data_IF_175417228611
#
_entry.id   IF_175417228611
#
_cell.length_a   1.000
_cell.length_b   1.000
_cell.length_c   1.000
_cell.angle_alpha   90.00
_cell.angle_beta   90.00
_cell.angle_gamma   90.00
#
_symmetry.space_group_name_H-M   'P 1'
#
loop_
_entity.id
_entity.type
_entity.pdbx_description
1 polymer ?
#
# COMPACT_ATOMS: atom_id res chain seq x y z
N UNK A 1 -15.08 -15.58 15.01
CA UNK A 1 -14.18 -15.84 14.43
C UNK A 1 -13.05 -15.32 14.93
N UNK A 2 -11.89 -15.87 15.01
CA UNK A 2 -11.08 -15.59 15.90
C UNK A 2 -10.14 -14.26 16.10
N UNK A 3 -9.86 -13.87 17.11
CA UNK A 3 -9.23 -12.65 17.36
C UNK A 3 -8.29 -11.71 16.44
N UNK A 4 -7.40 -13.06 16.25
CA UNK A 4 -6.45 -12.53 14.90
C UNK A 4 -6.82 -12.20 13.42
N UNK A 5 -8.03 -13.04 12.92
CA UNK A 5 -8.80 -12.84 11.58
C UNK A 5 -9.37 -10.98 11.64
N UNK A 6 -9.73 -10.71 13.00
CA UNK A 6 -10.72 -9.68 13.35
C UNK A 6 -9.45 -8.38 13.42
N UNK A 7 -8.56 -8.54 13.23
CA UNK A 7 -7.25 -7.92 13.09
C UNK A 7 -6.72 -7.87 11.81
N UNK A 8 -6.47 -8.34 11.58
CA UNK A 8 -6.03 -8.72 9.88
C UNK A 8 -6.76 -8.22 9.24
N UNK A 9 -8.46 -8.58 8.96
CA UNK A 9 -9.14 -7.89 8.33
C UNK A 9 -9.25 -6.29 8.43
N UNK A 10 -9.19 -5.55 9.82
CA UNK A 10 -9.30 -4.26 9.67
C UNK A 10 -7.72 -3.65 9.56
N UNK A 11 -6.83 -4.18 9.48
CA UNK A 11 -5.40 -4.33 8.61
C UNK A 11 -6.03 -3.78 7.26
N UNK A 12 -6.17 -4.86 6.36
CA UNK A 12 -6.17 -4.77 5.21
C UNK A 12 -7.39 -3.76 4.83
N UNK A 13 -8.78 -3.38 5.67
CA UNK A 13 -9.46 -2.27 5.60
C UNK A 13 -9.11 -0.65 5.63
N UNK A 14 -8.10 -0.91 6.78
CA UNK A 14 -7.07 0.23 7.28
C UNK A 14 -6.25 1.10 6.18
N UNK A 15 -5.51 -0.06 5.12
CA UNK A 15 -4.85 0.26 4.50
C UNK A 15 -5.38 0.32 3.04
N UNK A 16 -6.42 -0.61 2.84
CA UNK A 16 -7.53 0.07 1.51
C UNK A 16 -7.78 1.20 1.40
N UNK A 17 -8.57 1.78 2.72
CA UNK A 17 -8.61 3.43 2.42
C UNK A 17 -7.43 4.58 2.25
N UNK A 18 -6.33 3.99 3.30
CA UNK A 18 -5.05 4.52 3.16
C UNK A 18 -4.84 4.64 1.76
N UNK A 19 -4.79 3.61 0.65
CA UNK A 19 -4.22 3.67 -0.43
C UNK A 19 -5.70 4.62 -1.68
N UNK A 20 -6.57 4.35 -1.06
CA UNK A 20 -7.49 5.24 -1.91
C UNK A 20 -7.33 6.14 -2.00
N UNK A 21 -7.03 6.90 -0.55
CA UNK A 21 -7.08 8.37 -0.50
C UNK A 21 -5.69 8.77 -0.85
N UNK A 22 -4.41 7.99 -0.73
CA UNK A 22 -3.34 8.43 -1.57
C UNK A 22 -3.60 8.47 -3.23
N UNK A 23 -4.09 7.33 -3.37
CA UNK A 23 -4.21 7.37 -4.94
C UNK A 23 -5.20 8.16 -5.62
N UNK A 24 -6.58 8.69 -5.21
CA UNK A 24 -6.95 9.64 -5.51
C UNK A 24 -6.69 10.96 -5.33
N UNK A 25 -6.37 11.28 -4.03
CA UNK A 25 -6.61 12.90 -3.55
C UNK A 25 -4.99 12.86 -3.33
N UNK A 26 -4.01 12.27 -2.75
CA UNK A 26 -2.76 12.54 -2.71
C UNK A 26 -1.85 12.77 -3.71
N UNK A 27 -1.79 11.73 -4.26
CA UNK A 27 -0.50 11.78 -6.00
C UNK A 27 -1.33 12.62 -6.77
N UNK A 28 -2.17 12.80 -7.23
CA UNK A 28 -2.84 13.63 -8.04
C UNK A 28 -2.92 15.20 -7.35
N UNK A 29 -2.70 15.78 -6.73
CA UNK A 29 -2.38 16.86 -5.94
C UNK A 29 -1.00 17.55 -5.75
N UNK A 30 0.18 16.13 -5.35
CA UNK A 30 1.09 16.40 -5.27
C UNK A 30 2.12 16.68 -6.68
N UNK A 31 1.08 16.65 -7.74
CA UNK A 31 1.78 17.06 -8.99
C UNK A 31 1.06 18.93 -8.59
N UNK A 32 0.65 19.12 -8.05
CA UNK A 32 -0.01 20.63 -7.94
C UNK A 32 1.05 21.78 -7.10
N UNK A 33 2.21 21.01 -6.32
CA UNK A 33 3.17 22.06 -5.01
C UNK A 33 3.89 22.78 -5.94
N UNK A 34 4.08 22.81 -6.80
CA UNK A 34 5.20 23.97 -8.08
C UNK A 34 6.46 23.22 -7.85
N UNK A 35 7.28 23.69 -8.33
CA UNK A 35 9.00 23.07 -8.57
C UNK A 35 9.96 23.67 -7.52
N UNK A 36 9.48 24.56 -6.82
CA UNK A 36 10.21 25.18 -6.06
C UNK A 36 10.56 24.35 -4.69
N UNK A 37 9.03 24.17 -4.54
CA UNK A 37 9.18 23.47 -3.10
C UNK A 37 8.89 21.84 -2.79
N UNK A 38 9.21 21.44 -4.44
CA UNK A 38 8.64 20.07 -4.56
C UNK A 38 9.77 19.04 -3.59
N UNK A 39 10.68 19.26 -3.64
CA UNK A 39 12.21 18.27 -3.16
C UNK A 39 11.27 18.35 -1.48
N UNK A 40 11.78 19.37 -1.09
CA UNK A 40 11.15 19.81 0.52
C UNK A 40 9.96 18.57 0.70
N UNK A 41 8.80 19.10 -0.15
CA UNK A 41 7.31 18.53 0.21
C UNK A 41 7.76 16.75 -0.27
N UNK A 42 8.79 16.68 -1.40
CA UNK A 42 8.35 14.99 -1.66
C UNK A 42 9.13 14.65 -0.60
N UNK A 43 10.39 14.51 0.39
CA UNK A 43 11.13 14.11 1.18
C UNK A 43 10.30 14.25 2.55
N UNK A 44 9.76 15.21 2.76
CA UNK A 44 8.79 15.50 3.99
C UNK A 44 7.36 14.08 3.71
N UNK A 45 7.21 13.88 2.59
CA UNK A 45 5.60 13.41 2.75
C UNK A 45 5.77 11.84 2.62
N UNK A 46 7.21 11.52 1.89
CA UNK A 46 8.19 10.03 1.70
C UNK A 46 8.23 9.66 3.33
N UNK A 47 8.74 10.73 4.15
CA UNK A 47 9.05 10.40 5.45
C UNK A 47 7.56 10.08 6.39
N UNK A 48 6.89 11.24 6.33
CA UNK A 48 5.73 10.91 7.41
C UNK A 48 4.72 9.59 6.75
N UNK A 49 4.56 9.52 5.09
CA UNK A 49 3.99 8.54 5.09
C UNK A 49 4.26 6.85 5.46
N UNK A 50 5.63 7.11 5.48
CA UNK A 50 6.38 5.92 5.99
C UNK A 50 6.00 5.50 7.17
N UNK A 51 5.55 6.46 8.19
CA UNK A 51 5.44 6.16 9.74
C UNK A 51 3.64 5.95 9.52
N UNK A 52 3.04 6.30 8.66
CA UNK A 52 1.38 6.09 8.96
C UNK A 52 1.28 4.57 8.34
N UNK A 53 1.92 4.61 7.16
CA UNK A 53 1.71 3.04 6.53
C UNK A 53 2.87 1.93 6.64
N UNK A 54 4.27 1.94 7.00
CA UNK A 54 5.05 0.80 7.43
C UNK A 54 4.30 0.11 8.77
N UNK A 55 4.25 0.25 9.68
CA UNK A 55 3.50 -0.45 10.98
C UNK A 55 2.52 -1.18 10.31
N UNK A 56 1.48 -1.19 9.83
CA UNK A 56 0.02 -1.56 9.51
C UNK A 56 0.69 -2.26 8.35
N UNK A 57 1.45 -2.44 7.30
CA UNK A 57 1.54 -2.88 6.80
C UNK A 57 2.56 -4.32 6.92
N UNK A 58 3.27 -3.94 7.88
CA UNK A 58 4.19 -5.10 8.81
C UNK A 58 3.43 -5.96 9.40
N UNK A 59 2.05 -5.37 10.23
CA UNK A 59 1.18 -6.40 10.80
C UNK A 59 0.35 -6.96 9.74
N UNK A 60 -0.05 -6.29 8.88
CA UNK A 60 -0.80 -7.30 8.05
C UNK A 60 -0.31 -8.24 7.12
N UNK A 61 1.68 -8.11 7.19
CA UNK A 61 2.34 -9.26 6.77
C UNK A 61 1.98 -10.52 7.73
N UNK A 62 2.38 -9.99 8.85
CA UNK A 62 2.70 -10.88 9.89
C UNK A 62 1.88 -11.55 10.13
N UNK A 63 0.37 -11.30 10.54
CA UNK A 63 -1.17 -11.56 10.53
C UNK A 63 -1.53 -12.35 9.43
N UNK A 64 -1.46 -12.21 8.34
CA UNK A 64 -1.53 -13.13 7.21
C UNK A 64 -1.14 -14.25 7.13
N UNK A 65 0.70 -14.71 7.24
CA UNK A 65 1.44 -15.46 7.22
C UNK A 65 1.24 -16.11 8.61
N UNK A 66 0.60 -15.59 9.53
CA UNK A 66 -0.11 -16.55 10.90
C UNK A 66 -1.29 -17.15 10.47
N UNK A 67 -2.53 -16.43 9.86
CA UNK A 67 -3.55 -16.95 9.22
C UNK A 67 -3.26 -18.46 8.23
N UNK A 68 -2.38 -18.02 7.34
CA UNK A 68 -2.37 -19.17 6.66
C UNK A 68 -1.30 -20.37 7.49
N UNK A 69 -0.56 -19.69 8.22
CA UNK A 69 0.11 -21.13 8.89
C UNK A 69 -0.64 -22.07 9.68
N UNK A 70 -1.44 -20.92 10.31
CA UNK A 70 -2.88 -22.14 11.44
C UNK A 70 -3.71 -22.86 10.24
N UNK A 71 -4.43 -22.64 9.14
CA UNK A 71 -5.23 -22.57 8.10
C UNK A 71 -4.22 -23.26 7.08
N UNK A 72 -3.33 -24.04 6.64
CA UNK A 72 -2.60 -24.16 5.56
C UNK A 72 -2.80 -24.84 4.06
N UNK A 73 -4.90 -25.25 4.37
CA UNK A 73 -5.43 -25.65 3.20
C UNK A 73 -6.31 -24.64 2.63
N UNK A 74 -6.08 -23.49 3.29
CA UNK A 74 -7.32 -22.17 2.85
C UNK A 74 -6.36 -21.60 1.66
N UNK A 75 -7.53 -21.76 0.75
CA UNK A 75 -7.06 -21.00 -0.72
C UNK A 75 -7.06 -19.66 -0.25
N UNK A 76 -8.06 -19.23 0.38
CA UNK A 76 -8.47 -17.52 0.98
C UNK A 76 -7.29 -16.86 1.25
N UNK A 77 -6.35 -17.73 2.34
CA UNK A 77 -5.30 -17.04 3.14
C UNK A 77 -3.76 -17.46 2.43
N UNK A 78 -3.71 -18.08 1.47
CA UNK A 78 -2.94 -18.23 0.33
C UNK A 78 -3.37 -17.35 -0.39
N UNK A 79 -4.01 -16.77 -1.56
CA UNK A 79 -4.40 -15.87 -1.75
C UNK A 79 -4.61 -14.59 -1.38
N UNK A 80 -4.54 -14.21 -0.35
CA UNK A 80 -4.64 -12.97 1.01
C UNK A 80 -2.95 -12.70 0.84
N UNK A 81 -2.09 -13.82 1.14
CA UNK A 81 -0.72 -13.60 1.19
C UNK A 81 0.01 -13.36 0.25
N UNK A 82 -0.46 -13.63 -1.28
CA UNK A 82 0.22 -13.85 -2.48
C UNK A 82 -0.05 -12.23 -2.83
N UNK A 83 -1.50 -11.98 -2.48
CA UNK A 83 -1.69 -10.59 -2.99
C UNK A 83 -0.96 -9.53 -1.99
N UNK A 84 -0.59 -9.78 -0.52
CA UNK A 84 0.94 -9.13 0.43
C UNK A 84 1.55 -9.18 -0.24
N UNK A 85 2.16 -10.16 -0.81
CA UNK A 85 3.48 -10.51 -1.36
C UNK A 85 3.50 -9.33 -2.54
N UNK A 86 2.85 -9.63 -3.38
CA UNK A 86 2.76 -8.84 -4.66
C UNK A 86 2.85 -7.27 -4.26
N UNK A 87 2.19 -6.84 -3.64
CA UNK A 87 1.44 -5.28 -2.94
C UNK A 87 3.16 -4.91 -2.29
N UNK A 88 3.96 -5.89 -1.42
CA UNK A 88 5.85 -5.49 -1.22
C UNK A 88 6.16 -5.49 -2.25
N UNK A 89 6.13 -6.21 -3.14
CA UNK A 89 6.79 -6.37 -4.42
C UNK A 89 6.85 -5.18 -5.17
N UNK A 90 5.57 -4.60 -5.16
CA UNK A 90 4.96 -3.73 -6.41
C UNK A 90 5.72 -2.09 -5.38
N UNK A 91 5.62 -1.83 -3.85
CA UNK A 91 6.36 -0.91 -2.93
C UNK A 91 7.63 -0.81 -3.43
N UNK A 92 8.43 -2.00 -2.71
CA UNK A 92 9.64 -1.77 -3.57
C UNK A 92 10.74 -1.30 -4.53
N UNK A 93 10.19 -2.55 -5.43
CA UNK A 93 11.02 -2.18 -6.89
C UNK A 93 10.22 -1.34 -7.72
N UNK A 94 9.14 -0.49 -7.39
CA UNK A 94 8.60 0.62 -7.98
C UNK A 94 8.03 1.71 -7.49
N UNK A 95 7.14 2.02 -6.28
CA UNK A 95 7.58 3.27 -5.97
C UNK A 95 8.55 3.35 -5.08
N UNK A 96 8.74 2.71 -4.65
CA UNK A 96 10.29 3.24 -3.59
C UNK A 96 11.13 3.77 -4.42
N UNK A 97 11.71 3.43 -5.69
CA UNK A 97 12.63 4.17 -6.70
C UNK A 97 12.20 5.41 -6.94
N UNK A 98 10.78 5.31 -7.35
CA UNK A 98 10.19 6.46 -7.80
C UNK A 98 10.01 7.79 -7.15
N UNK A 99 9.74 7.11 -5.94
CA UNK A 99 9.77 8.52 -4.71
C UNK A 99 11.30 8.98 -4.45
N UNK A 100 11.84 7.90 -4.57
CA UNK A 100 13.73 8.07 -4.17
C UNK A 100 14.48 9.56 -5.55
N UNK A 101 13.25 9.20 -6.80
CA UNK A 101 13.88 9.98 -7.90
C UNK A 101 13.11 11.21 -7.70
N UNK A 102 11.89 11.70 -7.26
CA UNK A 102 11.10 12.29 -6.96
C UNK A 102 11.72 13.14 -6.13
N UNK A 103 12.28 12.64 -5.30
CA UNK A 103 13.27 13.11 -3.80
C UNK A 103 14.16 14.27 -4.03
N UNK A 104 14.78 14.12 -5.28
CA UNK A 104 15.94 14.74 -6.00
C UNK A 104 15.63 16.10 -6.66
N UNK A 105 14.52 15.90 -7.84
CA UNK A 105 14.01 16.93 -8.61
C UNK A 105 12.36 16.44 -8.99
N UNK A 106 11.57 17.68 -9.29
CA UNK A 106 10.19 17.59 -10.06
C UNK A 106 10.49 16.27 -11.53
N UNK A 107 9.83 15.12 -11.69
CA UNK A 107 9.89 14.57 -13.10
C UNK A 107 8.33 14.13 -13.29
N UNK A 108 7.77 14.78 -14.27
CA UNK A 108 6.59 14.63 -14.47
C UNK A 108 6.47 13.03 -15.33
N UNK A 109 7.20 12.49 -15.69
CA UNK A 109 7.04 11.03 -16.28
C UNK A 109 7.23 10.14 -14.84
N UNK A 110 8.57 10.38 -14.16
CA UNK A 110 8.07 10.10 -12.99
C UNK A 110 6.67 10.21 -11.91
N UNK A 111 6.37 11.25 -12.06
CA UNK A 111 5.22 11.07 -10.84
C UNK A 111 3.94 10.23 -11.57
N UNK A 112 4.07 10.63 -13.31
CA UNK A 112 2.84 9.84 -13.73
C UNK A 112 2.92 8.60 -13.54
N UNK A 113 4.37 8.21 -13.61
CA UNK A 113 4.23 6.32 -13.93
C UNK A 113 4.04 6.09 -12.11
N UNK A 114 4.32 6.96 -11.16
CA UNK A 114 4.12 6.75 -9.78
C UNK A 114 2.26 6.62 -9.30
N UNK A 115 1.53 7.67 -10.06
CA UNK A 115 -0.09 7.26 -10.04
C UNK A 115 -0.42 6.27 -10.84
N UNK A 116 0.05 6.07 -11.78
CA UNK A 116 -0.24 4.49 -12.77
C UNK A 116 0.32 3.84 -11.62
N UNK A 117 1.41 3.39 -11.48
CA UNK A 117 1.63 1.94 -10.71
C UNK A 117 1.15 1.44 -9.43
N UNK A 118 0.65 2.91 -8.78
CA UNK A 118 0.14 2.62 -7.36
C UNK A 118 -1.20 1.96 -7.12
N UNK A 119 -1.88 2.03 -8.57
CA UNK A 119 -3.24 1.28 -8.92
C UNK A 119 -3.23 -0.04 -8.88
N UNK A 120 -1.60 -0.56 -9.00
CA UNK A 120 -1.65 -2.28 -8.80
C UNK A 120 -1.81 -2.48 -7.13
N UNK A 121 -1.51 -1.75 -6.30
CA UNK A 121 -2.00 -2.03 -4.68
C UNK A 121 -2.96 -1.72 -4.18
N UNK A 122 -4.02 -0.43 -4.87
CA UNK A 122 -5.11 0.07 -5.13
C UNK A 122 -6.17 -1.07 -5.42
N UNK A 123 -5.72 -1.84 -6.46
CA UNK A 123 -6.26 -3.45 -7.00
C UNK A 123 -6.25 -4.27 -5.93
N UNK A 124 -5.19 -4.82 -5.68
CA UNK A 124 -4.73 -6.25 -4.87
C UNK A 124 -5.53 -5.81 -3.26
N UNK A 125 -4.80 -4.33 -2.92
CA UNK A 125 -5.25 -4.36 -1.18
C UNK A 125 -7.02 -4.55 -1.80
N UNK A 126 -8.18 -3.80 -2.31
CA UNK A 126 -9.54 -3.93 -2.79
C UNK A 126 -9.66 -5.06 -2.44
N UNK A 127 -8.98 -5.68 -3.66
CA UNK A 127 -10.00 -7.21 -3.76
C UNK A 127 -9.43 -8.39 -2.92
N UNK A 128 -8.24 -7.85 -2.20
CA UNK A 128 -8.07 -8.71 -0.99
C UNK A 128 -9.40 -8.32 -0.21
N UNK A 129 -9.21 -7.27 0.62
CA UNK A 129 -10.44 -6.60 1.22
C UNK A 129 -11.75 -6.97 1.13
N UNK A 130 -11.93 -6.82 0.22
CA UNK A 130 -13.57 -7.64 -0.26
C UNK A 130 -13.40 -8.87 0.05
N UNK A 131 -12.54 -9.69 -1.05
CA UNK A 131 -12.81 -11.15 -0.46
C UNK A 131 -12.77 -11.93 1.15
N UNK A 132 -11.76 -10.73 1.88
CA UNK A 132 -11.98 -10.97 3.17
C UNK A 132 -13.11 -10.49 3.99
N UNK A 133 -13.76 -9.42 3.28
CA UNK A 133 -15.21 -8.90 3.99
C UNK A 133 -16.29 -10.27 3.58
N UNK A 134 -16.07 -10.96 2.51
CA UNK A 134 -16.89 -11.89 1.82
C UNK A 134 -17.08 -13.27 2.61
N UNK A 135 -15.78 -13.41 3.46
CA UNK A 135 -16.23 -14.32 4.56
C UNK A 135 -16.49 -14.46 5.68
N UNK A 136 -16.87 -13.12 5.81
CA UNK A 136 -17.15 -13.07 7.67
C UNK A 136 -18.78 -13.40 8.08
#
# INVERSE_FOLDING_TARGET
>A
MPVLYKIHLFLALYLTGLVWFVQVVHYPLMGKVGKDFFVAYENAHTRLTSWVTAPPMLLELGTGAALLYLHPASGLFLGNLVAIALIWASTFFIQVPLHGRLSQAFSEPAHRKLVRSNWIRTVLWTGKAVLLVWWV
#
